data_IF_532670758682
#
_entry.id   IF_532670758682
#
_cell.length_a   1.000
_cell.length_b   1.000
_cell.length_c   1.000
_cell.angle_alpha   90.00
_cell.angle_beta   90.00
_cell.angle_gamma   90.00
#
_symmetry.space_group_name_H-M   'P 1'
#
loop_
_entity.id
_entity.type
_entity.pdbx_description
1 polymer ?
#
# COMPACT_ATOMS: atom_id res chain seq x y z
N UNK A 1 9.20 -0.02 -16.32
CA UNK A 1 9.11 -0.75 -15.39
C UNK A 1 9.58 0.36 -14.58
N UNK A 2 8.34 -0.29 -13.56
CA UNK A 2 8.39 1.17 -12.15
C UNK A 2 9.77 0.84 -11.39
N UNK A 3 10.42 -0.09 -11.39
CA UNK A 3 11.34 -0.59 -10.51
C UNK A 3 11.63 -1.59 -10.26
N UNK A 4 10.07 -2.53 -9.33
CA UNK A 4 10.20 -3.72 -8.96
C UNK A 4 10.40 -4.68 -10.07
N UNK A 5 10.57 -6.31 -9.04
CA UNK A 5 10.85 -6.82 -9.94
C UNK A 5 9.50 -7.81 -9.73
N UNK A 6 9.35 -8.85 -10.97
CA UNK A 6 8.69 -9.69 -11.05
C UNK A 6 7.96 -10.78 -9.96
N UNK A 7 9.20 -11.10 -9.10
CA UNK A 7 8.97 -11.84 -7.39
C UNK A 7 8.12 -11.00 -6.71
N UNK A 8 8.69 -9.30 -6.57
CA UNK A 8 8.26 -8.54 -6.01
C UNK A 8 6.14 -8.52 -5.90
N UNK A 9 6.00 -8.42 -7.74
CA UNK A 9 4.87 -8.19 -8.17
C UNK A 9 4.17 -9.03 -7.87
N UNK A 10 4.35 -10.45 -7.72
CA UNK A 10 4.02 -12.25 -7.71
C UNK A 10 3.44 -11.85 -6.05
N UNK A 11 4.62 -11.62 -5.50
CA UNK A 11 4.04 -11.57 -3.74
C UNK A 11 3.06 -10.19 -3.36
N UNK A 12 3.35 -9.05 -3.98
CA UNK A 12 1.91 -8.20 -3.75
C UNK A 12 0.59 -8.51 -3.83
N UNK A 13 0.63 -9.68 -4.90
CA UNK A 13 -1.21 -10.30 -5.19
C UNK A 13 -1.65 -10.74 -3.91
N UNK A 14 -0.47 -10.97 -2.74
CA UNK A 14 -1.03 -11.85 -1.42
C UNK A 14 -1.03 -11.37 -0.73
N UNK A 15 -0.67 -9.74 -0.39
CA UNK A 15 -0.55 -8.77 0.37
C UNK A 15 -1.95 -8.67 1.33
N UNK A 16 -1.24 -8.97 2.22
CA UNK A 16 -2.46 -9.16 3.80
C UNK A 16 -3.36 -10.67 3.63
N UNK A 17 -3.04 -11.75 2.94
CA UNK A 17 -3.25 -12.44 2.81
C UNK A 17 -2.26 -13.72 3.85
N UNK A 18 -2.63 -14.88 4.12
CA UNK A 18 -1.80 -15.72 5.60
C UNK A 18 -0.88 -16.21 4.33
N UNK A 19 -0.82 -16.26 2.73
CA UNK A 19 -0.15 -16.86 2.06
C UNK A 19 1.15 -16.00 1.72
N UNK A 20 1.21 -14.64 2.19
CA UNK A 20 1.88 -13.58 1.83
C UNK A 20 3.27 -13.86 1.82
N UNK A 21 4.32 -14.10 0.82
CA UNK A 21 5.49 -13.67 0.83
C UNK A 21 6.74 -12.80 0.77
N UNK A 22 7.07 -11.93 2.25
CA UNK A 22 7.77 -10.83 2.50
C UNK A 22 9.11 -11.14 2.10
N UNK A 23 9.37 -12.39 1.64
CA UNK A 23 11.12 -12.27 1.46
C UNK A 23 11.80 -11.55 0.26
N UNK A 24 11.10 -11.22 -0.70
CA UNK A 24 11.52 -10.04 -2.06
C UNK A 24 11.22 -9.17 -1.48
N UNK A 25 11.09 -8.77 -0.37
CA UNK A 25 11.44 -6.94 0.01
C UNK A 25 12.19 -6.88 1.01
N UNK A 26 12.86 -5.96 1.08
CA UNK A 26 13.68 -5.31 2.23
C UNK A 26 12.91 -4.94 3.62
N UNK A 27 13.59 -4.51 4.65
CA UNK A 27 12.84 -4.21 6.04
C UNK A 27 11.86 -2.97 5.78
N UNK A 28 12.85 -1.81 4.99
CA UNK A 28 11.55 -1.10 5.07
C UNK A 28 10.64 -1.32 3.82
N UNK A 29 10.81 -1.67 3.14
CA UNK A 29 9.98 -2.33 1.90
C UNK A 29 8.28 -3.08 3.05
N UNK A 30 8.78 -3.59 3.64
CA UNK A 30 8.13 -4.43 4.43
C UNK A 30 7.05 -3.64 5.30
N UNK A 31 7.46 -2.67 5.86
CA UNK A 31 6.87 -1.38 6.60
C UNK A 31 6.28 -0.71 6.45
N UNK A 32 6.79 -0.44 5.01
CA UNK A 32 6.54 0.70 3.98
C UNK A 32 4.31 -0.17 3.66
N UNK A 33 4.82 -1.40 3.25
CA UNK A 33 3.29 -2.54 3.33
C UNK A 33 2.72 -2.69 4.24
N UNK A 34 3.35 -3.00 5.21
CA UNK A 34 2.23 -2.59 6.81
C UNK A 34 1.56 -1.83 7.29
N UNK A 35 2.17 -0.40 6.61
CA UNK A 35 1.69 0.87 6.82
C UNK A 35 0.40 1.02 5.71
N UNK A 36 0.76 0.60 4.64
CA UNK A 36 -0.33 0.66 3.77
C UNK A 36 -1.50 -0.15 3.89
N UNK A 37 -1.28 -1.09 4.54
CA UNK A 37 -2.59 -2.56 4.67
C UNK A 37 -3.26 -1.70 6.28
N UNK A 38 -2.35 -0.99 7.01
CA UNK A 38 -3.27 -0.74 8.51
C UNK A 38 -3.76 0.80 7.95
N UNK A 39 -3.51 1.80 7.68
CA UNK A 39 -3.88 2.44 6.77
C UNK A 39 -5.18 2.82 6.03
N UNK A 40 -5.38 1.35 5.26
CA UNK A 40 -6.68 0.84 4.57
C UNK A 40 -7.14 0.03 4.84
N UNK A 41 -7.23 -0.85 5.70
CA UNK A 41 -8.03 -1.75 5.86
C UNK A 41 -8.51 -1.22 7.72
N UNK A 42 -7.48 -1.05 8.16
CA UNK A 42 -7.84 -0.91 10.04
C UNK A 42 -7.97 0.58 10.23
N UNK A 43 -7.58 1.57 9.09
CA UNK A 43 -7.54 3.10 9.65
C UNK A 43 -6.89 3.74 11.26
N UNK A 44 -6.37 3.04 12.08
CA UNK A 44 -5.48 2.65 13.44
C UNK A 44 -4.15 2.26 12.71
N UNK A 45 -3.41 3.23 12.78
CA UNK A 45 -1.85 2.93 12.40
C UNK A 45 -1.10 2.82 13.81
N UNK A 46 -0.36 1.42 14.57
CA UNK A 46 0.43 1.33 15.24
C UNK A 46 1.70 2.06 15.52
N UNK A 47 1.85 3.03 16.51
CA UNK A 47 2.85 4.05 16.77
C UNK A 47 4.05 3.43 16.42
N UNK A 48 4.31 2.06 17.16
CA UNK A 48 5.55 1.75 16.71
C UNK A 48 6.23 1.24 15.59
N UNK A 49 5.14 1.20 14.49
CA UNK A 49 5.58 1.00 13.15
C UNK A 49 5.84 2.35 12.63
N UNK A 50 5.34 3.49 13.09
CA UNK A 50 5.26 4.92 12.81
C UNK A 50 7.03 5.20 13.28
N UNK A 51 7.11 4.46 14.55
CA UNK A 51 8.56 5.33 14.89
C UNK A 51 9.38 4.58 13.96
N UNK A 52 9.36 2.79 14.22
CA UNK A 52 10.06 2.10 12.78
C UNK A 52 10.65 3.12 11.65
N UNK A 53 9.05 3.82 10.80
CA UNK A 53 9.30 4.02 9.83
C UNK A 53 10.10 5.89 9.50
N UNK A 54 9.89 6.14 10.87
CA UNK A 54 10.19 7.33 11.18
C UNK A 54 12.22 7.64 11.36
N UNK A 55 12.32 6.26 12.14
CA UNK A 55 13.45 6.21 12.29
C UNK A 55 14.49 5.93 10.82
N UNK A 56 13.87 5.28 9.92
CA UNK A 56 14.45 5.15 8.51
C UNK A 56 14.47 5.56 7.48
N UNK A 57 13.28 6.54 7.35
CA UNK A 57 12.67 7.55 6.27
C UNK A 57 13.58 9.00 7.06
N UNK A 58 13.27 9.64 7.78
CA UNK A 58 12.82 10.79 8.43
C UNK A 58 11.76 11.50 8.50
N UNK A 59 11.74 12.43 9.12
CA UNK A 59 10.45 13.16 8.91
C UNK A 59 9.53 13.56 7.60
N UNK A 60 10.12 14.22 6.81
CA UNK A 60 9.52 14.81 5.51
C UNK A 60 9.26 13.89 4.20
N UNK A 61 10.39 12.24 4.50
CA UNK A 61 9.70 11.26 3.32
C UNK A 61 8.72 10.60 3.99
N UNK A 62 8.45 10.38 5.77
CA UNK A 62 7.27 9.80 6.16
C UNK A 62 5.99 10.54 5.91
N UNK A 63 5.85 11.83 5.81
CA UNK A 63 4.77 12.59 6.01
C UNK A 63 4.59 12.56 3.87
N UNK A 64 5.51 12.64 3.04
CA UNK A 64 5.45 12.39 2.04
C UNK A 64 4.55 10.68 1.74
N UNK A 65 5.31 9.76 2.30
CA UNK A 65 4.10 8.31 2.12
C UNK A 65 3.35 8.50 2.70
N UNK A 66 2.81 9.28 3.62
CA UNK A 66 1.62 8.78 4.23
C UNK A 66 0.60 9.24 3.10
N UNK A 67 1.33 10.87 2.86
CA UNK A 67 0.32 11.41 1.72
C UNK A 67 -0.01 10.69 0.71
N UNK A 68 1.24 9.73 0.12
CA UNK A 68 0.58 9.34 -0.92
C UNK A 68 -0.61 8.16 -0.88
N UNK A 69 -0.47 7.34 0.13
CA UNK A 69 -1.60 6.34 0.76
C UNK A 69 -2.76 7.05 0.82
N UNK A 70 -2.58 8.27 1.65
CA UNK A 70 -4.15 8.94 1.89
C UNK A 70 -4.65 9.34 0.57
N UNK A 71 -4.07 9.68 -0.36
CA UNK A 71 -4.37 9.92 -2.13
C UNK A 71 -5.29 8.87 -2.31
N UNK A 72 -4.53 7.77 -3.09
CA UNK A 72 -4.92 6.41 -3.19
C UNK A 72 -5.94 6.60 -2.33
N UNK A 73 -6.19 6.51 -1.33
CA UNK A 73 -7.17 5.84 -0.49
C UNK A 73 -8.30 6.63 -0.42
N UNK A 74 -8.27 8.51 -0.84
CA UNK A 74 -9.14 9.32 -1.20
C UNK A 74 -10.10 8.69 -2.66
N UNK A 75 -9.07 8.28 -3.66
CA UNK A 75 -9.28 7.89 -4.69
C UNK A 75 -10.09 7.06 -4.71
N UNK A 76 -9.30 5.74 -4.18
CA UNK A 76 -10.68 4.59 -4.26
C UNK A 76 -11.77 4.46 -3.28
N UNK A 77 -12.13 5.92 -2.73
CA UNK A 77 -13.02 6.06 -2.52
C UNK A 77 -14.25 6.93 -3.38
N UNK A 78 -13.49 7.60 -3.54
CA UNK A 78 -14.52 8.38 -5.18
C UNK A 78 -14.43 7.32 -6.50
N UNK A 79 -13.53 6.31 -6.88
CA UNK A 79 -14.13 5.34 -7.88
C UNK A 79 -15.35 4.34 -7.32
N UNK A 80 -15.27 4.33 -6.38
CA UNK A 80 -16.21 3.11 -5.66
C UNK A 80 -17.95 3.90 -5.53
N UNK A 81 -17.78 4.88 -5.00
CA UNK A 81 -18.87 5.85 -4.87
C UNK A 81 -19.36 6.18 -5.89
N UNK A 82 -18.79 6.15 -7.01
CA UNK A 82 -19.02 6.97 -8.36
C UNK A 82 -19.25 5.59 -9.47
N UNK A 83 -19.13 4.57 -9.10
CA UNK A 83 -19.46 3.44 -9.83
C UNK A 83 -18.70 3.52 -10.78
N UNK A 84 -17.34 3.55 -11.05
CA UNK A 84 -15.95 4.48 -11.95
C UNK A 84 -15.80 2.92 -12.01
N UNK A 85 -15.40 2.56 -13.69
CA UNK A 85 -14.56 1.08 -13.34
C UNK A 85 -13.08 1.36 -14.78
N UNK A 86 -12.29 0.45 -15.02
CA UNK A 86 -11.23 0.76 -15.72
C UNK A 86 -11.69 0.74 -17.23
N UNK A 87 -11.77 1.29 -18.18
CA UNK A 87 -11.93 1.67 -19.55
C UNK A 87 -12.25 0.09 -20.15
N UNK A 88 -11.09 -0.85 -20.12
CA UNK A 88 -10.89 -1.63 -20.26
C UNK A 88 -11.79 -3.10 -19.67
N UNK A 89 -12.66 -2.93 -18.99
CA UNK A 89 -12.99 -3.97 -18.43
C UNK A 89 -14.70 -3.80 -19.23
N UNK A 90 -14.86 -4.59 -20.33
CA UNK A 90 -15.91 -5.03 -21.18
C UNK A 90 -17.71 -5.10 -19.69
N UNK A 91 -18.10 -4.18 -20.22
CA UNK A 91 -19.65 -4.42 -19.14
C UNK A 91 -19.74 -6.03 -19.04
N UNK A 92 -19.78 -6.25 -17.69
CA UNK A 92 -20.67 -7.36 -17.38
C UNK A 92 -22.06 -7.67 -17.73
N UNK A 93 -22.68 -8.02 -18.55
CA UNK A 93 -23.73 -8.28 -19.04
C UNK A 93 -24.63 -9.17 -18.41
#
# INVERSE_FOLDING_TARGET
KAGGTQAQVDAMRHLGEDDFDPTPFSLLERDVLELTLQMTRTIQVDSELMKRLQAALGNTVLVELVTVIAAYNMVSRFLIALDIHPEDQAPKA
#
